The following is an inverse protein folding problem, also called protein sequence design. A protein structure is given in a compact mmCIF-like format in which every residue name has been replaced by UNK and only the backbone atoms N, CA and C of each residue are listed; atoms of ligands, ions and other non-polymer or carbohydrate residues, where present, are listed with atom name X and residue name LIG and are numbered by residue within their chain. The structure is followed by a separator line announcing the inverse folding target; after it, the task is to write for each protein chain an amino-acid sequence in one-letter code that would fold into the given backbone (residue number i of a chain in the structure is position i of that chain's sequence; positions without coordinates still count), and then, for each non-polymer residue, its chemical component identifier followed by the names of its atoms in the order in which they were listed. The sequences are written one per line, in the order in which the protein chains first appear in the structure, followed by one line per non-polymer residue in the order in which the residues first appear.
data_IF_077464772349
#
_entry.id   IF_077464772349
#
_cell.length_a   1.000
_cell.length_b   1.000
_cell.length_c   1.000
_cell.angle_alpha   90.00
_cell.angle_beta   90.00
_cell.angle_gamma   90.00
#
_symmetry.space_group_name_H-M   'P 1'
#
loop_
_entity.id
_entity.type
_entity.pdbx_description
1 polymer ?
#
# COMPACT_ATOMS: atom_id res chain seq x y z
N UNK A 1 1.17 -20.28 7.00
CA UNK A 1 1.67 -18.85 7.05
C UNK A 1 0.60 -18.37 5.85
N UNK A 2 0.46 -17.24 5.57
CA UNK A 2 -0.70 -17.05 4.17
C UNK A 2 0.61 -15.64 3.37
N UNK A 3 0.80 -15.48 2.65
CA UNK A 3 0.66 -14.32 1.69
C UNK A 3 1.00 -13.10 2.13
N UNK A 4 1.70 -12.22 2.64
CA UNK A 4 1.61 -10.55 2.40
C UNK A 4 2.69 -10.60 1.45
N UNK A 5 2.01 -9.59 0.82
CA UNK A 5 2.78 -9.02 -0.56
C UNK A 5 2.46 -7.29 -0.20
N UNK A 6 3.51 -6.42 -0.16
CA UNK A 6 2.92 -4.97 0.00
C UNK A 6 3.66 -4.34 -1.29
N UNK A 7 2.94 -3.23 -1.70
CA UNK A 7 3.56 -2.50 -2.87
C UNK A 7 3.73 -0.73 -2.66
N UNK A 8 4.77 0.12 -2.52
CA UNK A 8 4.45 1.29 -2.51
C UNK A 8 5.02 1.90 -4.13
N UNK A 9 5.45 3.15 -4.05
CA UNK A 9 6.07 3.95 -5.60
C UNK A 9 6.71 3.03 -5.96
N UNK A 10 7.80 3.02 -5.45
CA UNK A 10 9.12 2.39 -5.94
C UNK A 10 9.21 1.10 -5.02
N UNK A 11 8.72 0.68 -3.91
CA UNK A 11 9.18 -0.68 -3.15
C UNK A 11 8.48 -1.55 -3.13
N UNK A 12 8.25 -2.84 -3.56
CA UNK A 12 7.52 -3.87 -3.26
C UNK A 12 8.48 -4.91 -2.25
N UNK A 13 7.53 -5.97 -1.15
CA UNK A 13 7.85 -6.09 0.13
C UNK A 13 7.01 -7.48 -0.07
N UNK A 14 8.27 -8.78 -0.95
CA UNK A 14 7.49 -10.06 -0.80
C UNK A 14 8.07 -10.70 0.41
N UNK A 15 7.41 -11.86 0.70
CA UNK A 15 8.28 -12.63 1.86
C UNK A 15 9.52 -13.26 0.81
N UNK A 16 10.39 -13.53 2.31
CA UNK A 16 10.53 -12.95 2.72
C UNK A 16 10.83 -11.51 3.03
N UNK A 17 10.36 -10.71 4.33
CA UNK A 17 9.58 -8.97 4.42
C UNK A 17 10.58 -8.24 3.96
N UNK A 18 11.43 -8.68 2.81
CA UNK A 18 12.27 -7.58 2.51
C UNK A 18 11.84 -7.16 1.44
N UNK A 19 12.31 -5.76 1.43
CA UNK A 19 11.94 -5.03 0.23
C UNK A 19 13.05 -4.70 -0.71
N UNK A 20 12.27 -5.01 -2.01
CA UNK A 20 12.84 -5.23 -3.30
C UNK A 20 12.64 -3.19 -3.73
N UNK A 21 13.92 -2.80 -4.28
CA UNK A 21 13.39 -1.68 -4.52
C UNK A 21 13.41 -1.29 -6.28
N UNK A 22 12.27 -0.94 -6.83
CA UNK A 22 11.58 -0.94 -7.96
C UNK A 22 12.14 0.38 -9.12
N UNK A 23 13.15 0.58 -8.28
CA UNK A 23 13.64 2.24 -9.08
C UNK A 23 13.82 2.28 -10.64
N UNK A 24 13.91 0.44 -11.35
CA UNK A 24 14.29 0.50 -12.91
C UNK A 24 12.98 0.11 -13.55
N UNK A 25 11.32 0.66 -12.82
CA UNK A 25 10.39 0.53 -13.51
C UNK A 25 9.77 1.74 -13.93
N UNK A 26 9.98 1.93 -15.07
CA UNK A 26 9.71 3.04 -15.86
C UNK A 26 8.19 3.56 -16.06
N UNK A 27 8.22 4.32 -15.51
CA UNK A 27 7.58 5.80 -14.74
C UNK A 27 5.71 5.16 -14.92
N UNK A 28 5.41 4.55 -16.32
CA UNK A 28 4.05 5.36 -17.63
C UNK A 28 3.72 3.69 -17.51
N UNK A 29 4.22 2.59 -16.27
CA UNK A 29 3.30 1.43 -16.97
C UNK A 29 2.64 0.36 -16.08
N UNK A 30 1.27 -0.02 -16.61
CA UNK A 30 0.45 -0.72 -15.67
C UNK A 30 1.34 -2.62 -15.33
N UNK A 31 1.16 -2.90 -13.79
CA UNK A 31 2.22 -4.27 -13.71
C UNK A 31 1.13 -4.95 -13.35
N UNK A 32 1.18 -6.42 -13.23
CA UNK A 32 0.27 -7.30 -12.19
C UNK A 32 1.19 -7.37 -11.13
N UNK A 33 0.14 -7.28 -10.41
CA UNK A 33 0.87 -7.26 -8.64
C UNK A 33 0.65 -8.81 -8.82
N UNK A 34 -0.54 -9.64 -8.74
CA UNK A 34 -0.74 -10.91 -8.71
C UNK A 34 -2.20 -11.43 -9.74
N UNK A 35 -2.13 -12.72 -10.35
CA UNK A 35 -3.26 -13.39 -10.34
C UNK A 35 -3.10 -14.75 -10.21
N UNK A 36 -4.14 -15.36 -10.47
CA UNK A 36 -4.57 -16.63 -10.14
C UNK A 36 -5.02 -17.25 -11.89
N UNK A 37 -3.84 -17.98 -12.29
CA UNK A 37 -4.90 -18.88 -13.85
C UNK A 37 -5.61 -19.86 -13.33
N UNK A 38 -6.57 -19.89 -14.52
CA UNK A 38 -7.87 -19.04 -14.57
C UNK A 38 -9.37 -19.50 -14.32
N UNK A 39 -10.30 -18.61 -13.80
CA UNK A 39 -10.34 -17.57 -14.50
C UNK A 39 -11.57 -16.79 -14.24
N UNK A 40 -11.43 -16.06 -12.99
CA UNK A 40 -12.43 -15.06 -12.31
C UNK A 40 -11.25 -13.42 -11.44
N UNK A 41 -10.10 -14.21 -11.08
CA UNK A 41 -9.37 -13.23 -10.03
C UNK A 41 -7.93 -12.64 -10.38
N UNK A 42 -7.98 -11.34 -10.64
CA UNK A 42 -6.31 -10.97 -10.93
C UNK A 42 -6.51 -9.50 -10.26
N UNK A 43 -5.46 -8.93 -9.75
CA UNK A 43 -5.34 -7.90 -9.20
C UNK A 43 -4.35 -7.36 -9.72
N UNK A 44 -4.73 -5.77 -10.10
CA UNK A 44 -3.66 -4.82 -10.68
C UNK A 44 -3.40 -3.72 -10.23
N UNK A 45 -1.74 -3.66 -9.64
CA UNK A 45 -1.95 -2.04 -9.38
C UNK A 45 -1.36 -1.11 -10.39
N UNK A 46 -2.38 -0.28 -10.76
CA UNK A 46 -2.02 0.57 -12.07
C UNK A 46 -1.04 1.24 -11.69
N UNK A 47 -0.39 2.27 -12.51
CA UNK A 47 0.92 2.57 -12.21
C UNK A 47 1.06 3.72 -13.79
N UNK A 48 0.34 4.92 -13.54
CA UNK A 48 0.85 5.76 -14.43
C UNK A 48 1.11 7.42 -14.35
N UNK A 49 2.57 7.26 -14.71
CA UNK A 49 3.27 8.52 -15.19
C UNK A 49 3.02 9.33 -16.45
N UNK A 50 2.42 10.22 -16.78
CA UNK A 50 2.60 11.01 -18.19
C UNK A 50 2.25 12.35 -18.00
N UNK A 51 3.48 12.66 -18.09
CA UNK A 51 3.55 14.44 -18.20
C UNK A 51 2.75 15.20 -19.19
N UNK A 52 1.87 15.59 -19.21
CA UNK A 52 1.44 17.25 -19.47
C UNK A 52 0.55 17.43 -18.37
N UNK A 53 0.83 18.46 -17.54
CA UNK A 53 0.01 19.16 -16.44
C UNK A 53 -0.35 18.52 -14.83
N UNK A 54 -0.79 17.41 -15.18
CA UNK A 54 -1.09 16.74 -13.27
C UNK A 54 -1.48 15.34 -13.96
N UNK A 55 -1.07 14.42 -13.13
CA UNK A 55 -1.35 13.00 -12.70
C UNK A 55 -0.86 11.72 -12.04
N UNK A 56 -0.84 11.48 -10.74
CA UNK A 56 -0.06 10.79 -10.12
C UNK A 56 -1.25 10.18 -9.11
N UNK A 57 -1.24 9.23 -9.16
CA UNK A 57 -2.29 7.90 -8.45
C UNK A 57 -2.13 6.79 -8.44
N UNK A 58 -1.29 6.20 -7.57
CA UNK A 58 -1.60 4.71 -6.86
C UNK A 58 -3.25 4.36 -7.03
N UNK A 59 -3.67 3.92 -7.65
CA UNK A 59 -5.43 3.51 -7.39
C UNK A 59 -5.34 1.95 -7.45
N UNK A 60 -5.03 1.07 -6.73
CA UNK A 60 -4.89 -0.18 -6.72
C UNK A 60 -6.14 -0.54 -7.30
N UNK A 61 -6.45 -1.79 -8.51
CA UNK A 61 -7.42 -2.09 -9.80
C UNK A 61 -7.47 -3.65 -9.04
N UNK A 62 -8.90 -3.82 -8.73
CA UNK A 62 -8.86 -5.55 -8.03
C UNK A 62 -10.17 -5.51 -8.99
N UNK A 63 -9.93 -6.55 -10.65
CA UNK A 63 -11.17 -7.34 -10.92
C UNK A 63 -11.06 -8.73 -10.23
N UNK A 64 -12.28 -9.02 -9.33
CA UNK A 64 -12.65 -9.73 -8.58
C UNK A 64 -14.31 -10.34 -8.80
N UNK A 65 -14.74 -11.51 -8.83
CA UNK A 65 -16.19 -11.94 -8.99
C UNK A 65 -17.14 -11.24 -10.75
N UNK A 66 -15.73 -10.63 -11.30
CA UNK A 66 -16.99 -9.78 -12.19
C UNK A 66 -17.36 -8.07 -11.84
N UNK A 67 -16.05 -8.09 -10.99
CA UNK A 67 -16.41 -6.45 -10.45
C UNK A 67 -14.90 -5.88 -10.57
N UNK A 68 -14.84 -4.59 -11.10
CA UNK A 68 -13.97 -3.56 -11.38
C UNK A 68 -13.98 -2.73 -10.11
N UNK A 69 -12.82 -2.51 -8.67
CA UNK A 69 -12.85 -2.19 -8.05
C UNK A 69 -11.63 -1.09 -8.27
N UNK A 70 -11.69 -0.09 -7.72
CA UNK A 70 -10.65 1.17 -7.24
C UNK A 70 -10.86 1.39 -6.41
N UNK A 71 -9.59 2.04 -5.25
CA UNK A 71 -9.64 2.16 -4.29
C UNK A 71 -8.35 3.47 -4.27
N UNK A 72 -9.32 4.55 -3.53
CA UNK A 72 -8.24 5.69 -3.95
C UNK A 72 -8.49 6.32 -2.49
N UNK A 73 -7.37 7.47 -2.17
CA UNK A 73 -7.16 8.21 -0.85
C UNK A 73 -8.01 9.70 -1.27
N UNK A 74 -8.58 9.84 -2.58
CA UNK A 74 -8.97 11.22 -2.73
C UNK A 74 -10.35 11.11 -2.59
N UNK A 75 -11.13 9.61 -1.97
CA UNK A 75 -12.47 9.47 -1.78
C UNK A 75 -12.22 9.36 -0.55
N UNK A 76 -12.22 9.93 0.48
CA UNK A 76 -12.26 9.15 1.85
C UNK A 76 -13.24 8.24 2.06
N UNK A 77 -14.22 8.26 2.42
CA UNK A 77 -15.03 6.74 3.05
C UNK A 77 -15.98 6.33 1.69
N UNK A 78 -15.53 5.98 0.49
CA UNK A 78 -15.98 5.43 -1.10
C UNK A 78 -15.05 4.91 -1.18
N UNK A 79 -15.58 3.94 -2.84
CA UNK A 79 -15.03 3.45 -3.73
C UNK A 79 -16.02 3.23 -4.60
N UNK A 80 -14.66 2.74 -5.52
CA UNK A 80 -15.41 3.32 -7.51
C UNK A 80 -15.31 1.56 -7.93
N UNK A 81 -17.01 1.25 -7.92
CA UNK A 81 -17.47 -0.29 -8.83
C UNK A 81 -18.04 -0.19 -9.94
N UNK A 82 -17.36 -1.10 -10.91
CA UNK A 82 -17.82 -0.64 -12.00
C UNK A 82 -18.20 0.66 -13.33
N UNK A 83 -17.43 1.80 -12.30
CA UNK A 83 -17.47 3.24 -12.42
C UNK A 83 -18.36 3.82 -12.04
N UNK A 84 -19.27 2.71 -10.98
CA UNK A 84 -20.10 4.00 -10.15
C UNK A 84 -19.16 4.22 -8.59
N UNK A 85 -19.56 5.27 -7.78
CA UNK A 85 -18.81 5.71 -6.83
C UNK A 85 -20.24 5.13 -5.71
N UNK A 86 -19.20 4.40 -4.82
CA UNK A 86 -20.04 3.72 -3.63
C UNK A 86 -19.38 3.89 -2.33
N UNK A 87 -20.24 4.43 -0.98
CA UNK A 87 -20.10 4.50 0.09
C UNK A 87 -19.69 3.04 0.79
N UNK A 88 -18.53 2.60 1.78
CA UNK A 88 -18.01 2.26 2.66
C UNK A 88 -19.27 1.92 3.70
N UNK A 89 -19.47 0.81 4.58
CA UNK A 89 -19.18 -0.62 4.03
C UNK A 89 -20.21 -0.73 2.68
N UNK A 90 -19.88 -1.33 1.96
CA UNK A 90 -20.72 -1.76 0.81
C UNK A 90 -20.12 -3.11 0.70
N UNK A 91 -21.18 -4.81 0.01
CA UNK A 91 -21.62 -6.01 -0.12
C UNK A 91 -21.57 -5.91 -1.49
N UNK A 92 -21.15 -6.85 -2.11
CA UNK A 92 -20.63 -7.07 -3.55
C UNK A 92 -21.67 -8.76 -3.83
N UNK A 93 -21.61 -9.23 -4.96
CA UNK A 93 -21.97 -11.06 -4.93
C UNK A 93 -22.64 -11.53 -3.90
N UNK A 94 -23.68 -10.71 -3.39
CA UNK A 94 -24.84 -11.58 -2.09
C UNK A 94 -23.59 -12.06 -0.90
N UNK A 95 -22.79 -11.59 -0.33
CA UNK A 95 -21.77 -11.38 0.76
C UNK A 95 -20.06 -11.98 0.10
N UNK A 96 -20.01 -12.59 -1.12
CA UNK A 96 -18.88 -12.87 -1.47
C UNK A 96 -17.74 -11.80 -1.28
N UNK A 97 -17.74 -10.61 -1.60
CA UNK A 97 -17.06 -9.40 -1.98
C UNK A 97 -17.42 -8.64 -1.21
N UNK A 98 -16.68 -8.09 0.33
CA UNK A 98 -17.12 -6.89 1.60
C UNK A 98 -15.65 -5.60 1.11
N UNK A 99 -16.21 -4.76 0.97
CA UNK A 99 -15.74 -3.84 0.64
C UNK A 99 -15.92 -2.80 2.16
N UNK A 100 -14.84 -2.26 2.93
CA UNK A 100 -14.76 -1.83 4.44
C UNK A 100 -14.08 -1.04 4.64
N UNK A 101 -13.74 -0.04 5.20
CA UNK A 101 -12.60 0.56 6.03
C UNK A 101 -12.64 -0.05 7.71
N UNK A 102 -11.34 0.11 8.02
CA UNK A 102 -10.58 -0.22 9.74
C UNK A 102 -9.70 1.30 9.56
N UNK A 103 -9.87 1.91 10.72
CA UNK A 103 -8.51 3.09 10.51
C UNK A 103 -8.75 4.06 9.05
N UNK A 104 -7.75 4.05 8.93
CA UNK A 104 -7.37 4.94 7.66
C UNK A 104 -7.23 3.80 6.45
N UNK A 105 -7.22 2.44 6.59
CA UNK A 105 -7.26 1.50 5.48
C UNK A 105 -8.63 1.51 4.87
N UNK A 106 -8.49 1.06 3.52
CA UNK A 106 -9.60 0.02 3.02
C UNK A 106 -8.68 -0.72 2.37
N UNK A 107 -10.24 -1.80 2.36
CA UNK A 107 -10.10 -3.36 2.74
C UNK A 107 -11.12 -3.61 1.05
N UNK A 108 -10.69 -4.65 0.30
CA UNK A 108 -11.71 -5.43 -0.44
C UNK A 108 -11.47 -7.41 -0.07
N UNK A 109 -12.48 -7.63 0.92
CA UNK A 109 -12.06 -9.05 1.44
C UNK A 109 -13.36 -10.00 0.29
N UNK A 110 -12.31 -11.40 0.23
CA UNK A 110 -13.30 -12.28 -0.52
C UNK A 110 -13.86 -13.63 0.03
N UNK A 111 -14.79 -14.22 0.18
CA UNK A 111 -15.41 -15.33 0.25
C UNK A 111 -13.93 -16.38 0.29
N UNK A 112 -13.53 -16.67 -0.65
CA UNK A 112 -12.39 -16.97 -1.46
C UNK A 112 -11.25 -16.81 0.08
N UNK A 113 -10.79 -15.91 0.67
CA UNK A 113 -10.00 -15.40 1.29
C UNK A 113 -8.99 -14.14 1.22
N UNK A 114 -8.92 -13.98 -0.44
CA UNK A 114 -8.07 -12.95 -0.55
C UNK A 114 -8.50 -11.73 0.05
N UNK A 115 -7.52 -10.89 0.55
CA UNK A 115 -7.98 -9.35 1.19
C UNK A 115 -7.07 -8.73 0.48
N UNK A 116 -6.97 -7.52 0.27
CA UNK A 116 -6.26 -6.26 -0.76
C UNK A 116 -6.76 -4.88 0.36
N UNK A 117 -5.95 -4.88 1.34
CA UNK A 117 -5.56 -3.49 1.87
C UNK A 117 -4.83 -2.14 1.30
N UNK A 118 -5.44 -1.02 1.09
CA UNK A 118 -4.90 0.26 0.74
C UNK A 118 -4.83 0.89 2.04
N UNK A 119 -3.56 1.56 2.25
CA UNK A 119 -3.25 2.68 3.39
C UNK A 119 -2.06 3.43 2.92
N UNK A 120 -2.21 4.42 2.96
CA UNK A 120 -1.41 6.08 3.01
C UNK A 120 -0.37 5.50 1.42
N UNK A 121 -0.88 5.24 0.22
CA UNK A 121 -0.32 4.71 -0.73
C UNK A 121 0.23 3.39 -1.32
N UNK A 122 0.27 2.55 0.27
CA UNK A 122 0.70 1.14 0.15
C UNK A 122 -0.19 0.27 0.11
N UNK A 123 -0.55 -0.45 -1.15
CA UNK A 123 -1.50 -1.70 -1.43
C UNK A 123 -0.40 -3.12 -0.74
N UNK A 124 -1.10 -3.69 0.01
CA UNK A 124 -0.92 -4.58 0.50
C UNK A 124 -2.04 -5.87 0.41
N UNK A 125 -1.31 -7.16 0.75
CA UNK A 125 -2.15 -8.51 -0.62
C UNK A 125 -2.19 -9.51 0.66
N UNK A 126 -3.03 -9.86 1.08
CA UNK A 126 -2.85 -11.31 1.29
C UNK A 126 -3.99 -12.79 0.87
N UNK A 127 -2.66 -13.80 0.76
CA UNK A 127 -3.57 -15.00 -0.08
C UNK A 127 -3.23 -15.72 0.48
N UNK A 128 -4.58 -16.62 0.64
CA UNK A 128 -4.29 -18.05 1.30
C UNK A 128 -3.51 -19.42 0.95
N UNK A 129 -2.75 -19.87 1.81
CA UNK A 129 -1.68 -20.95 1.60
C UNK A 129 -1.90 -22.00 0.58
N UNK A 130 -3.46 -22.10 -0.07
CA UNK A 130 -3.95 -22.65 -0.61
C UNK A 130 -3.62 -22.41 -2.17
N UNK A 131 -3.32 -20.91 -2.47
CA UNK A 131 -3.05 -20.75 -3.80
C UNK A 131 -1.38 -20.37 -3.77
N UNK A 132 -0.63 -21.33 -3.46
CA UNK A 132 0.96 -21.89 -3.31
C UNK A 132 1.47 -22.16 -4.09
N UNK A 133 2.25 -21.67 -5.32
CA UNK A 133 2.52 -21.87 -6.76
C UNK A 133 1.69 -21.86 -7.11
N UNK A 134 0.87 -21.08 -7.55
CA UNK A 134 -0.79 -20.97 -8.37
C UNK A 134 -0.28 -19.55 -8.57
N UNK A 135 0.09 -18.88 -8.33
CA UNK A 135 0.50 -17.51 -7.95
C UNK A 135 1.36 -16.79 -9.14
N UNK A 136 0.91 -16.00 -9.93
CA UNK A 136 1.73 -15.22 -10.78
C UNK A 136 1.89 -13.56 -10.75
N UNK A 137 2.88 -12.89 -10.81
CA UNK A 137 2.93 -11.38 -10.61
C UNK A 137 4.06 -11.42 -10.07
N UNK A 138 4.49 -9.19 -10.22
CA UNK A 138 5.42 -8.78 -8.89
C UNK A 138 5.22 -9.79 -7.48
N UNK A 139 4.60 -10.29 -6.87
CA UNK A 139 4.73 -11.22 -5.74
C UNK A 139 4.86 -12.16 -5.71
N UNK A 140 5.50 -12.82 -7.01
CA UNK A 140 6.00 -14.06 -7.24
C UNK A 140 5.31 -15.40 -7.19
N UNK A 141 5.68 -16.59 -6.84
CA UNK A 141 4.76 -17.70 -7.24
C UNK A 141 3.92 -17.73 -5.77
N UNK A 142 4.45 -17.72 -4.54
CA UNK A 142 4.33 -18.32 -3.36
C UNK A 142 4.66 -19.09 -2.77
N UNK A 143 5.12 -20.14 -3.77
CA UNK A 143 5.86 -21.38 -3.07
C UNK A 143 6.53 -21.79 -2.00
N UNK A 144 7.06 -20.86 -1.73
CA UNK A 144 8.19 -20.56 -0.19
C UNK A 144 10.04 -20.14 0.05
N UNK A 145 9.59 -20.16 -1.87
CA UNK A 145 11.06 -19.83 -2.60
C UNK A 145 11.68 -18.48 -3.13
N UNK A 146 12.26 -17.89 -2.08
CA UNK A 146 12.13 -16.49 -2.30
C UNK A 146 13.12 -16.45 -3.84
N UNK A 147 14.00 -17.63 -3.90
CA UNK A 147 15.14 -17.35 -4.65
C UNK A 147 14.28 -17.19 -6.56
N UNK A 148 12.99 -17.81 -6.47
CA UNK A 148 12.43 -17.88 -8.05
C UNK A 148 11.22 -17.43 -7.89
N UNK A 149 11.04 -16.11 -6.81
CA UNK A 149 9.80 -14.97 -6.89
C UNK A 149 9.99 -14.29 -7.72
N UNK A 150 11.09 -14.14 -8.38
CA UNK A 150 11.30 -12.81 -9.14
C UNK A 150 11.84 -12.83 -10.49
N UNK A 151 12.25 -14.50 -10.77
CA UNK A 151 13.36 -14.92 -11.45
C UNK A 151 12.46 -15.50 -12.55
N UNK A 152 11.87 -15.48 -13.67
CA UNK A 152 11.12 -15.83 -14.87
C UNK A 152 11.59 -16.96 -15.00
N UNK A 153 11.09 -18.05 -15.49
CA UNK A 153 11.90 -19.15 -16.49
C UNK A 153 12.98 -19.51 -16.72
N UNK A 154 13.25 -18.18 -17.20
CA UNK A 154 14.41 -18.05 -18.45
C UNK A 154 15.77 -17.23 -17.76
N UNK A 155 16.19 -17.63 -16.39
CA UNK A 155 17.29 -16.72 -16.31
C UNK A 155 17.77 -15.17 -16.82
N UNK A 156 16.50 -14.51 -17.04
CA UNK A 156 16.27 -13.51 -17.23
C UNK A 156 16.80 -12.08 -16.20
N UNK A 157 17.74 -10.94 -16.36
CA UNK A 157 17.77 -10.13 -15.63
C UNK A 157 16.50 -9.47 -14.86
N UNK A 158 17.04 -8.94 -13.83
CA UNK A 158 15.86 -8.30 -12.77
C UNK A 158 14.86 -6.86 -13.27
N UNK A 159 15.88 -6.70 -14.25
CA UNK A 159 15.01 -5.39 -14.77
C UNK A 159 14.19 -6.11 -16.06
N UNK A 160 14.67 -7.06 -16.47
CA UNK A 160 13.86 -8.24 -17.67
C UNK A 160 12.55 -8.78 -17.21
N UNK A 161 12.88 -9.40 -15.75
CA UNK A 161 12.30 -10.01 -15.18
C UNK A 161 10.51 -9.15 -14.77
N UNK A 162 10.67 -8.09 -14.21
CA UNK A 162 9.58 -6.90 -13.37
C UNK A 162 9.02 -6.51 -14.99
N UNK A 163 9.72 -6.20 -16.71
CA UNK A 163 8.80 -6.01 -17.57
C UNK A 163 8.15 -7.14 -18.12
N UNK A 164 8.25 -8.39 -17.50
CA UNK A 164 7.72 -9.52 -17.96
C UNK A 164 5.70 -8.85 -17.23
N UNK A 165 5.57 -8.43 -16.78
CA UNK A 165 4.51 -7.72 -15.46
C UNK A 165 3.22 -6.93 -16.11
N UNK A 166 4.16 -6.47 -17.13
CA UNK A 166 3.63 -4.94 -18.15
C UNK A 166 2.20 -5.59 -18.73
N UNK A 167 1.14 -4.94 -18.32
CA UNK A 167 -0.32 -5.52 -19.08
C UNK A 167 -0.73 -4.87 -20.06
N UNK A 168 0.02 -3.50 -20.53
CA UNK A 168 -0.17 -3.09 -21.94
C UNK A 168 1.15 -2.28 -22.63
N UNK A 169 1.50 -2.54 -24.17
CA UNK A 169 1.95 -1.94 -24.77
C UNK A 169 1.11 -0.82 -25.09
N UNK A 170 1.85 0.59 -24.81
CA UNK A 170 1.25 1.76 -25.72
C UNK A 170 2.47 2.20 -25.79
N UNK A 171 2.79 2.37 -27.46
CA UNK A 171 4.04 3.15 -27.72
C UNK A 171 5.22 4.22 -27.32
N UNK A 172 6.29 3.68 -27.81
CA UNK A 172 7.15 4.08 -27.43
C UNK A 172 7.36 5.76 -26.69
N UNK A 173 7.43 6.39 -25.21
CA UNK A 173 7.10 7.38 -24.81
C UNK A 173 8.46 7.32 -24.46
N UNK A 174 9.39 8.27 -25.48
CA UNK A 174 10.71 8.79 -25.37
C UNK A 174 11.11 9.54 -23.82
N UNK A 175 11.73 9.24 -22.89
CA UNK A 175 12.22 10.05 -21.72
C UNK A 175 12.30 11.46 -22.18
N UNK A 176 11.65 12.53 -22.19
CA UNK A 176 12.06 13.75 -22.13
C UNK A 176 12.42 13.65 -20.53
N UNK A 177 13.71 14.50 -20.46
CA UNK A 177 13.98 14.84 -18.83
C UNK A 177 13.02 15.75 -18.55
N UNK A 178 11.96 15.31 -17.66
CA UNK A 178 11.46 16.29 -16.75
C UNK A 178 12.58 17.60 -16.36
N UNK A 179 12.27 18.43 -16.62
CA UNK A 179 13.08 19.19 -15.38
C UNK A 179 13.32 18.68 -13.77
N UNK A 180 13.82 17.41 -13.57
CA UNK A 180 13.83 17.21 -12.03
C UNK A 180 14.71 18.37 -11.06
N UNK A 181 13.31 19.32 -10.27
CA UNK A 181 13.93 20.19 -9.31
C UNK A 181 15.13 18.89 -8.95
N UNK A 182 16.50 19.53 -9.02
CA UNK A 182 17.62 19.10 -8.68
C UNK A 182 17.51 19.27 -7.12
N UNK A 183 17.67 18.10 -6.71
CA UNK A 183 17.40 17.80 -5.36
C UNK A 183 18.69 18.25 -4.63
N UNK A 184 18.90 19.59 -4.20
CA UNK A 184 20.24 20.12 -4.24
C UNK A 184 21.20 19.40 -2.75
N UNK A 185 22.10 19.28 -2.30
CA UNK A 185 22.81 18.89 -1.23
C UNK A 185 22.02 19.04 0.06
N UNK A 186 21.76 20.50 0.14
CA UNK A 186 20.86 20.71 1.44
C UNK A 186 19.78 20.03 1.42
N UNK A 187 18.83 20.13 0.77
CA UNK A 187 17.80 19.26 0.89
C UNK A 187 17.41 17.48 0.92
N UNK A 188 19.06 17.05 0.63
CA UNK A 188 18.93 15.65 0.36
C UNK A 188 19.42 15.81 2.20
N UNK A 189 20.22 16.31 2.83
CA UNK A 189 20.74 16.19 3.85
C UNK A 189 19.58 16.15 4.77
N UNK A 190 18.61 17.57 5.09
CA UNK A 190 17.51 17.61 5.40
C UNK A 190 16.52 16.26 5.66
N UNK A 191 16.87 15.83 3.98
CA UNK A 191 15.29 14.93 3.94
C UNK A 191 15.81 13.66 4.70
N UNK A 192 17.72 13.54 4.96
CA UNK A 192 18.02 12.27 5.16
C UNK A 192 18.12 11.79 6.56
N UNK A 193 17.92 13.48 7.09
CA UNK A 193 17.71 13.58 8.75
C UNK A 193 17.02 13.17 9.63
N UNK A 194 16.54 13.09 10.39
CA UNK A 194 15.96 12.30 11.71
C UNK A 194 14.69 13.15 11.90
N UNK A 195 14.67 14.41 11.76
CA UNK A 195 13.30 15.43 11.12
C UNK A 195 12.46 14.95 10.02
N UNK A 196 13.09 14.16 9.08
CA UNK A 196 12.60 13.60 8.19
C UNK A 196 12.11 12.29 7.89
N UNK A 197 13.01 11.67 6.83
CA UNK A 197 13.31 10.06 6.67
C UNK A 197 13.67 9.24 7.84
N UNK A 198 14.85 10.17 7.96
CA UNK A 198 16.00 9.43 9.35
C UNK A 198 15.16 8.58 10.04
N UNK A 199 14.27 9.40 10.66
CA UNK A 199 13.18 9.14 11.67
C UNK A 199 12.40 7.44 11.72
N UNK A 200 12.66 7.11 10.48
CA UNK A 200 12.58 5.71 9.98
C UNK A 200 14.06 4.75 10.46
N UNK A 201 14.66 5.36 10.75
CA UNK A 201 16.10 4.38 11.21
C UNK A 201 16.04 4.30 12.62
N UNK A 202 15.48 5.14 13.26
CA UNK A 202 16.01 5.87 14.86
C UNK A 202 15.95 4.69 15.43
N UNK A 203 16.63 4.29 16.13
CA UNK A 203 16.97 2.54 17.10
C UNK A 203 16.68 3.10 18.35
N UNK A 204 15.56 4.06 18.59
CA UNK A 204 14.94 4.93 19.93
C UNK A 204 13.98 5.32 19.66
N UNK A 205 13.10 5.46 18.08
CA UNK A 205 12.33 6.26 18.26
C UNK A 205 11.13 5.02 17.95
N UNK A 206 9.89 5.41 17.47
CA UNK A 206 8.39 5.46 17.80
C UNK A 206 8.40 3.74 17.07
N UNK A 207 9.21 3.77 15.87
CA UNK A 207 9.75 2.40 14.90
C UNK A 207 10.06 1.38 15.02
N UNK A 208 10.63 1.51 16.57
CA UNK A 208 11.99 0.47 16.85
C UNK A 208 11.60 -1.06 16.68
N UNK A 209 10.22 -1.32 17.69
CA UNK A 209 9.73 -2.72 17.38
C UNK A 209 9.54 -3.56 15.99
N UNK A 210 9.46 -2.38 14.82
CA UNK A 210 8.84 -2.59 13.75
C UNK A 210 9.89 -3.03 12.90
N UNK A 211 11.25 -2.28 12.97
CA UNK A 211 12.44 -3.01 12.21
C UNK A 211 12.71 -4.08 12.21
N UNK A 212 12.20 -5.33 13.50
CA UNK A 212 12.50 -6.34 13.31
C UNK A 212 11.54 -7.79 12.72
N UNK A 213 10.68 -6.77 11.76
CA UNK A 213 9.76 -7.53 11.33
C UNK A 213 9.81 -6.93 9.76
N UNK A 214 9.76 -5.66 9.13
CA UNK A 214 9.94 -4.72 8.32
C UNK A 214 11.40 -3.85 8.13
N UNK A 215 12.32 -4.20 7.50
CA UNK A 215 13.28 -3.42 7.25
C UNK A 215 12.79 -2.17 6.51
N UNK A 216 13.56 -1.08 8.06
CA UNK A 216 12.85 0.17 7.66
C UNK A 216 14.30 0.90 6.24
N UNK A 217 15.04 0.22 6.08
CA UNK A 217 16.22 0.65 4.93
C UNK A 217 15.78 1.70 3.36
N UNK A 218 15.08 0.13 2.99
CA UNK A 218 14.36 0.70 1.72
C UNK A 218 13.09 1.51 1.54
N UNK A 219 12.70 1.53 2.65
CA UNK A 219 11.67 2.88 3.20
C UNK A 219 12.38 4.24 3.40
N UNK A 220 13.39 4.22 3.87
CA UNK A 220 14.25 5.36 4.05
C UNK A 220 14.47 5.30 3.05
N UNK A 221 15.63 4.94 2.07
CA UNK A 221 16.30 5.19 0.81
C UNK A 221 14.72 6.12 -0.34
N UNK A 222 13.32 5.13 -0.38
CA UNK A 222 12.11 5.19 -0.88
C UNK A 222 11.81 6.99 -0.45
N UNK A 223 11.94 7.01 1.57
CA UNK A 223 11.09 7.94 1.57
C UNK A 223 12.31 9.47 0.82
N UNK A 224 13.66 9.30 0.85
CA UNK A 224 14.73 10.43 0.72
C UNK A 224 14.41 10.49 -0.98
N UNK A 225 14.41 9.66 -1.77
CA UNK A 225 13.60 9.83 -3.19
C UNK A 225 12.60 10.18 -3.52
N UNK A 226 11.52 10.19 -2.75
CA UNK A 226 10.38 11.17 -3.31
C UNK A 226 9.93 12.12 -2.61
N UNK A 227 10.97 12.46 -1.45
CA UNK A 227 11.06 13.81 -1.03
C UNK A 227 12.02 14.93 -2.16
N UNK A 228 12.77 14.33 -2.28
CA UNK A 228 13.83 14.93 -3.07
C UNK A 228 13.43 14.67 -4.30
N UNK A 229 12.79 13.95 -5.38
CA UNK A 229 12.77 13.84 -6.72
C UNK A 229 11.31 13.85 -7.09
N UNK A 230 9.96 13.36 -6.34
CA UNK A 230 8.98 12.99 -6.13
C UNK A 230 8.38 15.00 -6.04
N UNK A 231 7.28 14.65 -7.25
CA UNK A 231 7.02 15.64 -7.38
C UNK A 231 5.30 16.04 -6.05
N UNK A 232 5.20 15.03 -5.70
CA UNK A 232 3.88 15.10 -4.38
C UNK A 232 3.71 14.25 -3.33
N UNK A 233 5.35 13.61 -3.03
CA UNK A 233 5.51 12.68 -1.62
C UNK A 233 5.46 13.80 -0.66
N UNK A 234 4.39 13.36 0.29
CA UNK A 234 4.32 14.03 1.66
C UNK A 234 5.41 12.92 2.58
N UNK A 235 5.91 13.35 3.55
CA UNK A 235 6.69 12.88 4.43
C UNK A 235 5.84 11.99 5.27
N UNK A 236 4.33 12.45 5.90
CA UNK A 236 3.56 11.90 6.60
C UNK A 236 2.82 10.70 5.83
N UNK A 237 2.85 11.15 4.60
CA UNK A 237 2.18 10.14 4.03
C UNK A 237 3.06 8.44 3.87
N UNK A 238 4.31 9.02 3.36
CA UNK A 238 5.08 7.76 3.65
C UNK A 238 5.04 6.90 4.66
N UNK A 239 5.43 7.78 6.22
CA UNK A 239 5.55 7.79 7.30
C UNK A 239 4.66 6.64 7.61
N UNK A 240 3.15 7.26 7.43
CA UNK A 240 1.60 6.46 7.82
C UNK A 240 1.67 5.08 6.97
N UNK A 241 2.10 4.87 5.74
CA UNK A 241 2.34 3.83 4.98
C UNK A 241 3.11 2.91 5.70
N UNK A 242 4.58 3.21 6.10
CA UNK A 242 5.24 2.19 6.97
C UNK A 242 4.34 1.80 8.58
N UNK A 243 3.81 2.76 8.91
CA UNK A 243 2.79 2.24 10.71
C UNK A 243 1.67 1.41 10.28
N UNK A 244 1.26 1.72 8.63
CA UNK A 244 -0.11 0.62 8.41
C UNK A 244 0.55 -0.90 7.67
N UNK A 245 1.84 -0.57 7.56
CA UNK A 245 2.46 -2.37 7.20
C UNK A 245 2.92 -3.01 8.66
N UNK A 246 3.90 -2.35 9.19
CA UNK A 246 4.11 -2.95 10.65
C UNK A 246 2.66 -2.85 11.85
N UNK A 247 1.65 -2.61 11.52
CA UNK A 247 0.54 -3.00 12.15
C UNK A 247 -0.06 -4.39 11.49
N UNK A 248 0.04 -4.30 9.88
CA UNK A 248 -0.70 -5.56 9.24
C UNK A 248 0.57 -6.71 9.57
N UNK A 249 1.43 -6.32 9.66
CA UNK A 249 2.66 -7.52 10.15
C UNK A 249 2.38 -8.11 11.59
N UNK A 250 1.79 -6.99 12.61
CA UNK A 250 1.45 -7.80 13.71
C UNK A 250 2.33 -6.65 15.02
N UNK A 251 3.66 -6.30 14.34
CA UNK A 251 4.53 -5.08 15.10
C UNK A 251 3.46 -4.15 15.67
N UNK A 252 4.18 -3.64 16.76
CA UNK A 252 3.84 -2.44 17.57
C UNK A 252 4.25 -0.96 17.27
N UNK A 253 3.91 0.07 17.29
CA UNK A 253 4.09 1.18 16.54
C UNK A 253 3.83 2.28 17.93
N UNK A 254 4.90 2.84 18.78
CA UNK A 254 4.66 3.91 19.68
C UNK A 254 3.81 5.07 19.08
N UNK A 255 3.93 6.24 20.02
CA UNK A 255 2.96 7.12 19.49
C UNK A 255 4.37 7.97 18.47
N UNK A 256 3.72 8.39 17.40
CA UNK A 256 4.49 8.85 16.29
C UNK A 256 4.44 10.65 16.03
N UNK A 257 3.11 10.51 15.69
CA UNK A 257 2.07 11.77 15.58
C UNK A 257 2.29 12.99 16.71
N UNK A 258 2.29 13.60 16.54
CA UNK A 258 2.06 15.27 17.73
C UNK A 258 1.37 16.27 16.98
N UNK A 259 1.14 16.94 17.55
CA UNK A 259 0.12 17.75 17.10
C UNK A 259 1.03 18.98 16.39
N UNK A 260 2.13 18.96 16.39
CA UNK A 260 3.03 19.45 15.53
C UNK A 260 3.87 18.70 14.09
N UNK A 261 3.76 17.62 14.36
CA UNK A 261 4.36 16.60 13.32
C UNK A 261 3.39 15.82 12.66
N UNK A 262 2.93 15.38 11.90
CA UNK A 262 1.89 14.92 10.97
C UNK A 262 0.70 14.37 11.74
N UNK A 263 0.23 16.07 12.29
CA UNK A 263 -1.12 16.18 12.95
C UNK A 263 -2.11 15.10 11.99
N UNK A 264 -3.00 14.14 12.31
CA UNK A 264 -3.96 13.82 11.96
C UNK A 264 -5.87 14.61 12.24
N UNK A 265 -6.22 14.78 11.62
CA UNK A 265 -7.49 15.81 11.80
C UNK A 265 -8.56 14.41 11.71
N UNK A 266 -9.08 14.29 12.45
CA UNK A 266 -10.49 13.46 12.68
C UNK A 266 -11.72 13.89 12.31
N UNK A 267 -12.96 13.41 11.79
CA UNK A 267 -14.35 14.51 11.69
C UNK A 267 -14.88 14.39 12.82
N UNK A 268 -15.82 15.24 13.00
CA UNK A 268 -16.90 15.22 14.36
C UNK A 268 -17.22 14.25 15.01
N UNK A 269 -17.35 14.33 16.19
CA UNK A 269 -17.40 12.45 16.74
C UNK A 269 -16.34 11.41 16.52
N UNK A 270 -15.33 11.79 16.30
CA UNK A 270 -14.52 10.75 16.18
C UNK A 270 -13.35 11.16 16.72
N UNK A 271 -12.07 10.43 17.55
CA UNK A 271 -10.80 10.83 17.43
C UNK A 271 -9.90 10.02 16.90
N UNK A 272 -8.22 10.69 17.20
CA UNK A 272 -7.51 9.77 16.86
C UNK A 272 -6.79 8.46 17.20
N UNK A 273 -7.09 7.55 16.95
CA UNK A 273 -6.19 6.48 18.42
C UNK A 273 -4.90 5.62 16.66
N UNK A 274 -4.02 5.32 17.66
CA UNK A 274 -2.65 4.50 16.97
C UNK A 274 -3.03 3.23 17.11
N UNK A 275 -3.77 2.36 17.84
CA UNK A 275 -4.28 1.17 18.25
C UNK A 275 -5.40 1.21 19.01
N UNK A 276 -6.55 0.87 18.59
CA UNK A 276 -7.81 0.73 19.45
C UNK A 276 -7.41 -0.15 20.19
N UNK A 277 -7.78 -0.99 21.74
CA UNK A 277 -7.95 -1.78 22.36
C UNK A 277 -9.29 -2.43 22.42
N UNK A 278 -10.56 -1.78 22.41
CA UNK A 278 -11.78 -1.80 21.84
C UNK A 278 -12.02 -1.58 20.80
N UNK A 279 -12.69 -1.98 19.83
CA UNK A 279 -13.22 -1.32 18.47
C UNK A 279 -14.96 -1.09 18.82
N UNK A 280 -15.57 -0.04 19.32
CA UNK A 280 -16.49 0.31 18.52
C UNK A 280 -16.95 1.19 17.33
N UNK A 281 -16.69 0.26 16.43
CA UNK A 281 -16.77 0.62 14.81
C UNK A 281 -18.12 1.04 14.72
N UNK A 282 -17.83 2.44 14.54
CA UNK A 282 -19.60 3.38 14.21
C UNK A 282 -20.34 2.33 13.31
N UNK A 283 -20.52 1.21 13.14
CA UNK A 283 -21.09 0.03 12.35
C UNK A 283 -20.72 -1.40 13.03
N UNK A 284 -21.84 -1.89 13.61
CA UNK A 284 -21.51 -3.07 14.94
C UNK A 284 -20.66 -4.41 14.51
N UNK A 285 -20.13 -4.65 15.16
CA UNK A 285 -19.28 -6.11 15.46
C UNK A 285 -18.00 -6.03 15.53
N UNK A 286 -17.13 -6.42 16.93
CA UNK A 286 -15.88 -5.94 16.97
C UNK A 286 -15.42 -7.83 16.58
N UNK A 287 -15.24 -8.39 15.37
CA UNK A 287 -14.38 -9.34 14.41
C UNK A 287 -13.10 -9.05 14.93
N UNK A 288 -12.79 -9.08 16.08
CA UNK A 288 -11.17 -9.71 16.20
C UNK A 288 -9.99 -8.70 15.24
N UNK A 289 -10.44 -7.04 15.59
CA UNK A 289 -9.46 -6.10 14.62
C UNK A 289 -8.64 -6.13 14.75
N UNK A 290 -7.30 -6.39 14.30
CA UNK A 290 -5.81 -6.31 14.29
C UNK A 290 -5.80 -4.52 14.63
N UNK A 291 -4.69 -4.39 15.44
CA UNK A 291 -4.42 -2.90 15.85
C UNK A 291 -4.23 -1.99 14.44
N UNK A 292 -5.08 -1.11 14.37
CA UNK A 292 -5.06 0.07 12.97
C UNK A 292 -4.60 1.04 13.56
N UNK A 293 -4.42 1.97 12.71
CA UNK A 293 -4.51 3.90 12.98
C UNK A 293 -5.57 3.91 12.61
N UNK A 294 -5.83 5.11 12.76
CA UNK A 294 -6.68 6.06 12.11
C UNK A 294 -8.27 6.82 13.62
N UNK A 295 -9.36 7.38 12.64
CA UNK A 295 -10.11 8.11 13.40
C UNK A 295 -11.13 6.82 13.56
N UNK A 296 -11.72 7.13 15.22
CA UNK A 296 -12.63 5.94 15.92
C UNK A 296 -13.54 6.79 16.23
N UNK A 297 -14.69 6.23 16.50
CA UNK A 297 -15.96 7.16 17.12
C UNK A 297 -15.43 7.56 18.50
N UNK A 298 -15.95 8.25 19.09
CA UNK A 298 -15.88 8.80 20.32
C UNK A 298 -16.75 8.00 21.15
N UNK A 299 -16.77 6.95 22.35
CA UNK A 299 -17.53 6.17 23.24
C UNK A 299 -18.81 7.10 23.72
N UNK A 300 -20.12 6.02 23.14
CA UNK A 300 -21.31 6.11 23.14
C UNK A 300 -21.91 7.16 22.06
N UNK A 301 -21.10 7.55 20.46
CA UNK A 301 -22.02 7.85 19.36
C UNK A 301 -21.48 6.85 18.00
N UNK A 302 -23.09 6.65 17.86
CA UNK A 302 -22.90 5.33 16.83
C UNK A 302 -22.85 5.61 15.53
N UNK A 303 -22.98 6.73 15.41
CA UNK A 303 -22.38 7.88 13.92
C UNK A 303 -22.08 8.95 13.61
N UNK A 304 -21.03 8.92 12.17
CA UNK A 304 -20.56 10.38 11.55
C UNK A 304 -21.41 11.28 11.73
N UNK A 305 -22.56 11.68 12.32
CA UNK A 305 -23.00 13.18 11.80
C UNK A 305 -22.82 14.54 12.26
#
# INVERSE_FOLDING_TARGET
MSLVCALSKEILITPPLTGINLMSMATAHTYLLLTVPPGETWMTSLWRSRTRLRMQLISPFVMVSGYSIELSNHWTDRVMVNGLLLRFPSVLSQGKVKLYMTGLSKYVETDFGLIVMYSSRIVTVHMPRIFSGALCGLCGNFNGNPEDDMVPDDDSDFAQAVGHWRTNTERDCVDTPVSRASCNSEDMALYKGKDCCGRLLDSEGAFLSCHKTVDPQDFYDNCVYNLCYGNQANLCEILSGYVALCQEMGATVDEWRTSDFCNLFCPSNSEYQLCPSNTSTCTESPSSLKCKEGCFCKPGIFQWR
#
